data_IF_237200685491
#
_entry.id   IF_237200685491
#
_cell.length_a   1.000
_cell.length_b   1.000
_cell.length_c   1.000
_cell.angle_alpha   90.00
_cell.angle_beta   90.00
_cell.angle_gamma   90.00
#
_symmetry.space_group_name_H-M   'P 1'
#
loop_
_entity.id
_entity.type
_entity.pdbx_description
1 polymer ?
#
# COMPACT_ATOMS: atom_id res chain seq x y z
N UNK A 1 15.24 7.11 64.16
CA UNK A 1 14.56 6.51 62.83
C UNK A 1 14.93 6.63 61.64
N UNK A 2 14.98 5.16 61.64
CA UNK A 2 15.96 4.03 60.26
C UNK A 2 15.76 4.19 58.78
N UNK A 3 15.95 4.85 57.81
CA UNK A 3 15.50 5.19 56.25
C UNK A 3 15.62 3.08 56.08
N UNK A 4 15.88 2.51 56.60
CA UNK A 4 16.71 0.86 55.58
C UNK A 4 15.60 0.26 55.66
N UNK A 5 14.06 0.16 56.27
CA UNK A 5 13.42 -0.76 56.30
C UNK A 5 12.16 -0.85 55.16
N UNK A 6 12.11 -0.27 54.14
CA UNK A 6 10.95 0.06 52.99
C UNK A 6 11.01 -0.54 52.31
N UNK A 7 12.23 -0.40 51.93
CA UNK A 7 12.75 -1.12 50.37
C UNK A 7 12.90 -2.97 50.58
N UNK A 8 12.27 -3.34 51.16
CA UNK A 8 12.47 -5.20 51.76
C UNK A 8 11.12 -5.63 51.03
N UNK A 9 9.72 -4.84 51.06
CA UNK A 9 8.64 -5.10 51.54
C UNK A 9 8.36 -5.75 50.02
N UNK A 10 8.52 -4.53 48.86
CA UNK A 10 8.26 -4.56 47.94
C UNK A 10 8.43 -5.88 46.34
N UNK A 11 9.20 -6.26 47.03
CA UNK A 11 10.19 -7.43 46.36
C UNK A 11 9.47 -8.80 46.58
N UNK A 12 8.42 -9.05 47.59
CA UNK A 12 8.07 -10.58 47.87
C UNK A 12 6.37 -10.13 47.55
N UNK A 13 6.14 -9.93 46.39
CA UNK A 13 4.60 -9.20 45.92
C UNK A 13 4.69 -9.45 44.41
N UNK A 14 5.75 -9.75 43.69
CA UNK A 14 6.07 -10.12 42.57
C UNK A 14 6.20 -11.40 41.64
N UNK A 15 5.97 -12.39 42.59
CA UNK A 15 5.93 -13.93 42.20
C UNK A 15 5.14 -15.06 42.42
N UNK A 16 3.54 -13.96 42.40
CA UNK A 16 2.19 -15.00 42.34
C UNK A 16 1.11 -14.49 41.30
N UNK A 17 1.61 -14.60 40.42
CA UNK A 17 0.36 -13.90 39.20
C UNK A 17 1.36 -14.86 37.77
N UNK A 18 2.19 -15.44 37.75
CA UNK A 18 2.69 -16.35 36.54
C UNK A 18 1.98 -18.03 36.60
N UNK A 19 0.72 -18.33 37.64
CA UNK A 19 0.07 -19.39 37.98
C UNK A 19 -1.37 -19.08 37.62
N UNK A 20 -1.60 -18.27 36.65
CA UNK A 20 -3.59 -18.57 36.15
C UNK A 20 -3.06 -19.34 34.93
N UNK A 21 -3.68 -20.07 34.50
CA UNK A 21 -3.48 -21.60 33.66
C UNK A 21 -4.50 -21.23 32.41
N UNK A 22 -4.72 -19.31 31.86
CA UNK A 22 -5.44 -19.18 31.08
C UNK A 22 -4.36 -19.11 29.32
N UNK A 23 -3.36 -19.31 29.83
CA UNK A 23 -2.65 -19.97 28.66
C UNK A 23 -2.51 -20.95 27.85
N UNK A 24 -3.09 -22.07 28.59
CA UNK A 24 -2.98 -23.55 27.96
C UNK A 24 -4.44 -23.63 27.37
N UNK A 25 -4.77 -23.57 27.43
CA UNK A 25 -6.54 -23.20 27.24
C UNK A 25 -6.76 -22.71 25.44
N UNK A 26 -5.82 -21.44 24.92
CA UNK A 26 -5.73 -20.96 23.93
C UNK A 26 -4.76 -22.51 22.90
N UNK A 27 -3.70 -22.93 23.51
CA UNK A 27 -2.96 -23.93 22.54
C UNK A 27 -4.02 -25.56 22.53
N UNK A 28 -4.85 -25.61 23.35
CA UNK A 28 -5.36 -27.19 23.30
C UNK A 28 -6.75 -27.29 22.43
N UNK A 29 -6.81 -26.19 22.12
CA UNK A 29 -8.76 -26.31 20.73
C UNK A 29 -8.08 -26.09 19.70
N UNK A 30 -6.63 -26.24 19.58
CA UNK A 30 -6.43 -26.48 18.13
C UNK A 30 -6.14 -27.97 17.56
N UNK A 31 -5.93 -28.82 18.30
CA UNK A 31 -6.09 -29.94 17.26
C UNK A 31 -7.25 -31.07 17.03
N UNK A 32 -8.12 -30.47 16.98
CA UNK A 32 -9.68 -30.97 16.71
C UNK A 32 -10.13 -30.25 15.28
N UNK A 33 -9.39 -29.75 14.47
CA UNK A 33 -10.11 -29.51 13.07
C UNK A 33 -9.58 -30.58 11.82
N UNK A 34 -9.87 -31.63 12.10
CA UNK A 34 -10.05 -32.52 10.88
C UNK A 34 -11.40 -32.95 10.39
N UNK A 35 -12.26 -30.96 9.97
CA UNK A 35 -12.91 -31.55 9.05
C UNK A 35 -12.23 -31.50 7.76
N UNK A 36 -13.09 -32.97 7.47
CA UNK A 36 -13.06 -33.92 6.01
C UNK A 36 -13.49 -32.67 4.86
N UNK A 37 -12.90 -32.40 3.82
CA UNK A 37 -13.05 -31.81 3.01
C UNK A 37 -12.48 -32.86 1.72
N UNK A 38 -14.22 -32.94 1.19
CA UNK A 38 -14.36 -33.95 0.75
C UNK A 38 -14.23 -33.43 -0.89
N UNK A 39 -13.25 -34.40 -1.49
CA UNK A 39 -12.44 -33.97 -2.89
C UNK A 39 -13.84 -34.39 -3.57
N UNK A 40 -14.16 -33.34 -4.36
CA UNK A 40 -15.32 -33.88 -5.75
C UNK A 40 -14.26 -33.92 -6.58
N UNK A 41 -14.48 -35.03 -7.30
CA UNK A 41 -14.28 -34.95 -8.73
C UNK A 41 -13.78 -34.20 -9.09
N UNK A 42 -12.29 -33.33 -9.99
CA UNK A 42 -12.07 -32.44 -10.56
C UNK A 42 -11.54 -33.45 -12.15
N UNK A 43 -12.64 -33.35 -12.79
CA UNK A 43 -12.19 -33.81 -14.40
C UNK A 43 -10.61 -33.34 -15.10
N UNK A 44 -10.46 -33.94 -15.34
CA UNK A 44 -8.97 -33.68 -16.25
C UNK A 44 -9.40 -32.62 -17.00
N UNK A 45 -8.47 -31.47 -17.23
CA UNK A 45 -8.52 -30.68 -18.09
C UNK A 45 -7.43 -31.18 -18.87
N UNK A 46 -8.16 -31.62 -20.51
CA UNK A 46 -6.94 -32.50 -21.37
C UNK A 46 -6.37 -31.04 -22.35
N UNK A 47 -5.24 -31.15 -21.93
CA UNK A 47 -3.69 -30.10 -22.76
C UNK A 47 -3.65 -31.59 -23.92
N UNK A 48 -4.09 -31.01 -25.19
CA UNK A 48 -3.71 -31.32 -26.39
C UNK A 48 -2.17 -31.47 -26.61
N UNK A 49 -1.68 -32.49 -26.40
CA UNK A 49 -0.35 -32.48 -26.23
C UNK A 49 0.23 -33.54 -27.40
N UNK A 50 0.75 -32.50 -28.38
CA UNK A 50 1.10 -33.81 -29.58
C UNK A 50 1.40 -34.43 -29.54
N UNK A 51 1.87 -36.04 -29.84
CA UNK A 51 2.21 -36.83 -29.58
C UNK A 51 3.70 -37.57 -30.13
N UNK A 52 4.24 -36.19 -30.47
CA UNK A 52 6.12 -36.30 -31.17
C UNK A 52 7.02 -35.85 -30.28
N UNK A 53 6.87 -36.03 -29.47
CA UNK A 53 8.36 -35.22 -28.85
C UNK A 53 8.45 -36.44 -27.29
N UNK A 54 9.83 -37.27 -27.55
CA UNK A 54 10.32 -38.09 -26.62
C UNK A 54 11.70 -37.19 -26.06
N UNK A 55 11.65 -37.03 -25.10
CA UNK A 55 12.57 -35.61 -24.46
C UNK A 55 13.76 -36.70 -24.06
N UNK A 56 14.87 -37.40 -24.50
CA UNK A 56 15.72 -37.35 -23.92
C UNK A 56 16.35 -36.50 -24.08
N UNK A 57 16.11 -35.27 -22.65
CA UNK A 57 17.10 -34.50 -22.69
C UNK A 57 18.46 -34.60 -22.00
N UNK A 58 19.18 -34.51 -22.79
CA UNK A 58 21.19 -34.59 -22.56
C UNK A 58 21.55 -33.50 -21.76
N UNK A 59 21.97 -33.51 -20.71
CA UNK A 59 22.40 -32.32 -20.05
C UNK A 59 24.38 -32.62 -20.49
N UNK A 60 24.54 -31.72 -20.49
CA UNK A 60 26.11 -31.21 -20.45
C UNK A 60 27.04 -31.41 -19.66
N UNK A 61 28.04 -31.86 -19.27
CA UNK A 61 29.03 -32.33 -18.07
C UNK A 61 28.99 -31.03 -17.03
N UNK A 62 28.26 -30.18 -17.51
CA UNK A 62 27.83 -28.97 -16.39
C UNK A 62 26.69 -29.09 -15.54
N UNK A 63 25.86 -29.92 -16.12
CA UNK A 63 24.45 -30.45 -15.46
C UNK A 63 23.27 -28.99 -16.51
N UNK A 64 23.42 -28.24 -16.82
CA UNK A 64 22.30 -27.71 -17.58
C UNK A 64 21.94 -28.54 -19.07
N UNK A 65 20.69 -27.93 -18.62
CA UNK A 65 19.68 -28.58 -20.16
C UNK A 65 19.53 -27.62 -21.06
N UNK A 66 19.83 -28.28 -22.44
CA UNK A 66 20.44 -27.31 -24.00
C UNK A 66 19.42 -26.70 -24.48
N UNK A 67 18.12 -27.45 -24.31
CA UNK A 67 16.94 -27.14 -24.83
C UNK A 67 15.75 -26.51 -23.76
N UNK A 68 15.50 -25.81 -22.46
CA UNK A 68 14.63 -25.46 -22.14
C UNK A 68 13.40 -24.33 -22.76
N UNK A 69 12.32 -24.47 -22.66
CA UNK A 69 11.52 -23.30 -23.63
C UNK A 69 10.76 -22.21 -22.30
N UNK A 70 11.65 -22.42 -21.19
CA UNK A 70 11.44 -21.52 -19.68
C UNK A 70 12.52 -20.41 -20.34
N UNK A 71 12.45 -19.99 -21.24
CA UNK A 71 13.17 -18.82 -21.04
C UNK A 71 12.12 -17.54 -22.30
N UNK A 72 10.99 -18.31 -22.24
CA UNK A 72 9.95 -17.05 -22.95
C UNK A 72 9.56 -15.71 -21.91
N UNK A 73 9.78 -16.09 -21.08
CA UNK A 73 9.63 -15.43 -19.68
C UNK A 73 9.95 -14.46 -19.15
N UNK A 74 11.81 -14.36 -19.96
CA UNK A 74 12.63 -13.79 -18.79
C UNK A 74 12.19 -12.19 -19.28
N UNK A 75 11.94 -11.31 -17.74
CA UNK A 75 11.79 -10.13 -17.55
C UNK A 75 13.25 -9.50 -18.09
N UNK A 76 13.43 -8.52 -18.60
CA UNK A 76 14.38 -8.16 -19.39
C UNK A 76 15.40 -7.92 -18.08
N UNK A 77 17.03 -7.78 -18.43
CA UNK A 77 18.04 -7.42 -17.15
C UNK A 77 17.88 -5.92 -17.19
N UNK A 78 17.25 -5.11 -17.65
CA UNK A 78 16.89 -3.90 -18.08
C UNK A 78 15.42 -3.39 -16.48
N UNK A 79 14.56 -4.14 -17.10
CA UNK A 79 13.44 -4.32 -16.07
C UNK A 79 13.64 -4.71 -14.36
N UNK A 80 14.67 -6.06 -14.47
CA UNK A 80 15.28 -5.71 -13.15
C UNK A 80 16.17 -4.80 -12.61
N UNK A 81 16.16 -3.76 -13.48
CA UNK A 81 17.27 -2.69 -12.91
C UNK A 81 16.66 -1.76 -12.71
N UNK A 82 15.39 -1.19 -12.32
CA UNK A 82 14.60 -0.48 -11.41
C UNK A 82 14.58 -0.23 -10.49
N UNK A 83 15.85 -0.60 -9.41
CA UNK A 83 15.99 0.19 -8.13
C UNK A 83 15.66 1.81 -8.16
N UNK A 84 14.65 2.49 -7.97
CA UNK A 84 14.18 3.64 -7.88
C UNK A 84 15.43 4.39 -7.12
N UNK A 85 16.02 4.87 -8.41
CA UNK A 85 16.94 5.78 -7.83
C UNK A 85 16.58 6.89 -7.01
N UNK A 86 17.24 6.92 -6.09
CA UNK A 86 16.99 8.18 -4.44
C UNK A 86 17.04 9.44 -5.88
N UNK A 87 15.67 10.36 -5.75
CA UNK A 87 15.67 11.27 -6.27
C UNK A 87 14.97 11.49 -7.81
N UNK A 88 14.29 10.29 -7.90
CA UNK A 88 13.42 10.23 -9.00
C UNK A 88 12.29 11.37 -8.97
N UNK A 89 12.42 12.16 -10.52
CA UNK A 89 11.58 12.62 -10.71
C UNK A 89 10.23 12.32 -11.67
N UNK A 90 8.57 12.76 -11.17
CA UNK A 90 7.58 12.19 -11.90
C UNK A 90 7.05 13.60 -12.47
N UNK A 91 6.50 13.11 -14.12
CA UNK A 91 5.79 14.03 -14.16
C UNK A 91 4.45 13.03 -14.94
N UNK A 92 3.55 13.49 -13.65
CA UNK A 92 2.18 13.09 -13.51
C UNK A 92 1.55 14.20 -14.41
N UNK A 93 0.32 13.11 -14.96
CA UNK A 93 -0.97 13.95 -15.62
C UNK A 93 -2.50 13.38 -15.06
N UNK A 94 -3.05 14.50 -14.63
CA UNK A 94 -4.41 14.44 -13.59
C UNK A 94 -5.46 13.63 -15.13
N UNK A 95 -6.36 12.60 -14.54
CA UNK A 95 -7.48 13.09 -15.46
C UNK A 95 -7.86 14.41 -16.47
N UNK A 96 -7.98 15.38 -15.46
CA UNK A 96 -8.85 16.84 -16.06
C UNK A 96 -7.47 17.20 -16.68
N UNK A 97 -5.92 16.62 -17.09
CA UNK A 97 -5.34 17.26 -17.85
C UNK A 97 -3.92 18.36 -16.79
N UNK A 98 -4.45 18.28 -15.92
CA UNK A 98 -3.17 19.38 -15.08
C UNK A 98 -1.77 18.15 -14.87
N UNK A 99 -0.67 19.01 -15.20
CA UNK A 99 -0.17 18.33 -14.55
C UNK A 99 0.70 18.62 -13.51
N UNK A 100 1.41 18.00 -12.68
CA UNK A 100 2.04 17.63 -11.36
C UNK A 100 3.68 17.28 -11.68
N UNK A 101 4.36 17.67 -11.14
CA UNK A 101 5.90 17.63 -10.86
C UNK A 101 6.14 17.17 -9.58
N UNK A 102 6.70 16.06 -9.36
CA UNK A 102 6.72 15.15 -8.05
C UNK A 102 7.85 14.71 -7.81
N UNK A 103 9.08 14.90 -7.06
CA UNK A 103 10.41 14.90 -6.98
C UNK A 103 10.70 14.37 -6.25
N UNK A 104 11.18 13.30 -5.77
CA UNK A 104 11.46 11.97 -4.54
C UNK A 104 12.35 12.61 -3.46
N UNK A 105 11.87 12.34 -1.85
CA UNK A 105 13.34 12.52 -1.49
C UNK A 105 13.13 11.67 -0.20
N UNK A 106 14.41 11.15 0.57
CA UNK A 106 14.42 10.43 1.64
C UNK A 106 13.34 9.84 2.48
N UNK A 107 12.69 10.70 3.00
CA UNK A 107 11.65 11.02 3.67
C UNK A 107 10.51 11.87 3.07
N UNK A 108 9.82 12.11 1.74
CA UNK A 108 9.28 12.32 1.60
C UNK A 108 9.15 12.88 0.02
N UNK A 109 8.45 13.78 -0.38
CA UNK A 109 8.01 14.31 -2.10
C UNK A 109 8.22 15.67 -1.87
N UNK A 110 8.47 16.16 -3.36
CA UNK A 110 8.37 17.57 -3.55
C UNK A 110 7.02 17.91 -4.17
N UNK A 111 6.53 18.51 -4.63
CA UNK A 111 5.49 19.20 -5.79
C UNK A 111 5.44 20.67 -6.06
N UNK A 112 5.98 20.57 -7.12
CA UNK A 112 6.02 22.08 -7.66
C UNK A 112 4.73 23.07 -7.42
N UNK A 113 3.67 22.38 -7.95
CA UNK A 113 2.51 23.05 -8.34
C UNK A 113 2.21 23.78 -7.06
N UNK A 114 2.22 23.08 -5.94
CA UNK A 114 2.31 22.88 -4.44
C UNK A 114 2.83 23.31 -3.37
N UNK A 115 4.00 24.04 -3.53
CA UNK A 115 4.76 24.63 -3.01
C UNK A 115 4.37 25.36 -1.33
N UNK A 116 5.25 24.84 -0.07
CA UNK A 116 4.50 26.18 0.68
C UNK A 116 3.19 25.14 1.17
N UNK A 117 2.27 24.53 0.67
CA UNK A 117 1.00 23.72 1.19
C UNK A 117 1.41 22.37 1.77
N UNK A 118 0.72 21.96 2.87
CA UNK A 118 0.53 20.47 2.98
C UNK A 118 -0.17 19.84 1.63
N UNK A 119 0.32 18.46 1.49
CA UNK A 119 -0.07 17.57 0.03
C UNK A 119 -0.39 16.44 1.00
N UNK A 120 -2.08 16.09 0.95
CA UNK A 120 -2.42 15.07 1.13
C UNK A 120 -2.12 14.04 -0.45
N UNK A 121 -1.23 13.24 -0.64
CA UNK A 121 -1.13 12.18 -1.50
C UNK A 121 -1.75 10.79 -1.10
N UNK A 122 -3.08 10.16 -2.14
CA UNK A 122 -3.72 9.16 -1.63
C UNK A 122 -3.64 8.39 -2.35
N UNK A 123 -3.77 6.98 -2.30
CA UNK A 123 -3.71 5.86 -3.32
C UNK A 123 -5.32 5.63 -2.61
N UNK A 124 -6.11 5.27 -3.83
CA UNK A 124 -7.41 5.06 -3.51
C UNK A 124 -8.02 4.31 -4.74
N UNK A 125 -9.19 3.59 -4.94
CA UNK A 125 -9.96 2.92 -5.63
C UNK A 125 -11.16 3.16 -5.95
N UNK A 126 -11.90 3.25 -7.34
CA UNK A 126 -13.06 3.80 -7.83
C UNK A 126 -14.24 3.16 -7.15
N UNK A 127 -13.94 1.97 -7.11
CA UNK A 127 -14.87 0.41 -6.21
C UNK A 127 -14.43 0.05 -5.16
N UNK A 128 -13.35 1.29 -4.58
CA UNK A 128 -13.59 0.69 -3.25
C UNK A 128 -14.38 1.55 -2.15
N UNK A 129 -15.07 1.02 -1.13
CA UNK A 129 -16.14 1.41 0.28
C UNK A 129 -15.41 2.33 0.73
N UNK A 130 -14.53 2.06 1.23
CA UNK A 130 -13.43 2.48 2.45
C UNK A 130 -13.24 4.02 1.86
N UNK A 131 -12.66 4.14 0.19
CA UNK A 131 -12.32 5.48 -0.13
C UNK A 131 -13.85 6.25 -0.93
N UNK A 132 -14.70 5.28 -0.70
CA UNK A 132 -16.15 6.30 -1.21
C UNK A 132 -16.59 6.89 0.06
N UNK A 133 -16.35 6.32 1.35
CA UNK A 133 -16.55 6.88 2.12
C UNK A 133 -15.84 7.79 3.25
N UNK A 134 -14.50 7.75 2.82
CA UNK A 134 -13.55 9.04 2.98
C UNK A 134 -13.85 10.33 1.97
N UNK A 135 -14.61 10.41 0.78
CA UNK A 135 -14.72 11.36 -0.19
C UNK A 135 -15.19 13.20 1.00
N UNK A 136 -16.06 12.48 1.75
CA UNK A 136 -16.92 13.78 2.37
C UNK A 136 -15.57 14.31 3.51
N UNK A 137 -14.88 13.33 4.17
CA UNK A 137 -13.52 14.03 5.04
C UNK A 137 -12.95 14.84 3.90
N UNK A 138 -12.45 13.84 2.65
CA UNK A 138 -11.25 15.13 2.10
C UNK A 138 -11.97 16.63 1.92
N UNK A 139 -12.88 16.14 1.34
CA UNK A 139 -13.87 17.25 0.55
C UNK A 139 -14.14 18.59 1.79
N UNK A 140 -14.25 18.06 3.20
CA UNK A 140 -14.39 18.80 4.72
C UNK A 140 -12.88 19.74 4.52
N UNK A 141 -11.71 18.60 4.77
CA UNK A 141 -10.36 19.27 4.94
C UNK A 141 -9.87 20.01 3.97
N UNK A 142 -10.08 20.15 2.56
CA UNK A 142 -9.87 20.91 1.50
C UNK A 142 -10.43 22.36 1.56
N UNK A 143 -11.53 22.06 2.41
CA UNK A 143 -12.40 23.16 2.56
C UNK A 143 -11.70 23.78 3.99
N UNK A 144 -11.70 23.44 4.63
CA UNK A 144 -11.30 23.91 5.81
C UNK A 144 -9.46 24.51 5.58
N UNK A 145 -8.88 23.76 4.75
CA UNK A 145 -7.45 24.05 4.68
C UNK A 145 -7.22 25.11 3.61
N UNK A 146 -8.18 25.81 2.84
CA UNK A 146 -8.38 26.12 1.74
C UNK A 146 -6.94 27.07 1.33
N UNK A 147 -6.10 26.64 0.66
CA UNK A 147 -5.12 27.54 0.22
C UNK A 147 -3.80 27.32 0.74
N UNK A 148 -4.07 26.66 2.13
CA UNK A 148 -2.87 26.23 2.56
C UNK A 148 -2.86 24.28 2.40
N UNK A 149 -3.62 24.06 1.67
CA UNK A 149 -3.50 22.23 1.74
C UNK A 149 -4.08 21.93 0.28
N UNK A 150 -3.42 20.92 -0.67
CA UNK A 150 -3.89 20.18 -1.55
C UNK A 150 -4.24 18.44 -1.31
N UNK A 151 -5.05 18.34 -2.20
CA UNK A 151 -5.15 16.92 -2.44
C UNK A 151 -4.96 16.39 -3.79
N UNK A 152 -3.72 15.00 -4.10
CA UNK A 152 -3.50 14.62 -4.72
C UNK A 152 -4.10 13.07 -4.85
N UNK A 153 -4.72 12.64 -5.69
CA UNK A 153 -5.19 11.27 -5.62
C UNK A 153 -4.36 10.23 -6.74
N UNK A 154 -4.17 9.06 -6.60
CA UNK A 154 -3.32 7.90 -7.70
C UNK A 154 -4.79 6.82 -7.39
N UNK A 155 -5.37 6.96 -8.54
CA UNK A 155 -6.00 5.64 -8.65
C UNK A 155 -5.28 4.47 -8.55
N UNK A 156 -5.45 3.48 -7.75
CA UNK A 156 -4.82 2.36 -8.06
C UNK A 156 -5.57 1.00 -8.10
N UNK A 157 -6.55 1.30 -9.35
CA UNK A 157 -7.39 0.23 -9.37
C UNK A 157 -7.37 -0.36 -11.33
N UNK A 158 -7.86 -0.97 -11.32
CA UNK A 158 -8.00 -0.92 -12.91
C UNK A 158 -8.54 0.81 -13.33
N UNK A 159 -7.85 0.71 -14.40
CA UNK A 159 -8.08 2.16 -15.29
C UNK A 159 -9.42 2.81 -15.40
N UNK A 160 -10.01 3.78 -15.09
CA UNK A 160 -10.81 4.26 -15.34
C UNK A 160 -11.28 4.42 -17.16
N UNK A 161 -12.07 4.22 -17.81
CA UNK A 161 -12.48 4.74 -19.24
C UNK A 161 -12.50 6.47 -18.95
N UNK A 162 -12.11 7.09 -19.88
CA UNK A 162 -12.66 8.83 -19.77
C UNK A 162 -14.29 8.74 -19.49
N UNK A 163 -15.49 8.56 -19.88
CA UNK A 163 -16.62 8.39 -19.29
C UNK A 163 -16.85 7.98 -17.70
N UNK A 164 -16.32 7.14 -17.35
CA UNK A 164 -16.25 6.60 -15.98
C UNK A 164 -15.81 8.08 -14.89
N UNK A 165 -14.53 7.86 -15.51
CA UNK A 165 -13.67 8.85 -14.88
C UNK A 165 -14.45 10.02 -14.52
N UNK A 166 -15.14 10.73 -15.72
CA UNK A 166 -15.78 11.97 -15.90
C UNK A 166 -17.49 11.54 -14.74
N UNK A 167 -17.63 11.15 -14.68
CA UNK A 167 -19.01 10.48 -13.84
C UNK A 167 -18.76 10.23 -12.54
N UNK A 168 -17.60 9.16 -12.23
CA UNK A 168 -17.14 9.74 -10.85
C UNK A 168 -16.46 10.71 -10.27
N UNK A 169 -15.90 11.38 -10.84
CA UNK A 169 -15.69 12.70 -10.55
C UNK A 169 -16.43 14.01 -10.07
N UNK A 170 -17.66 13.75 -10.62
CA UNK A 170 -18.70 14.72 -11.39
C UNK A 170 -19.52 14.27 -9.88
N UNK A 171 -20.00 13.25 -9.92
CA UNK A 171 -21.03 12.06 -8.72
C UNK A 171 -20.48 12.54 -7.25
N UNK A 172 -19.14 12.10 -7.46
CA UNK A 172 -18.72 12.61 -6.12
C UNK A 172 -18.00 14.11 -5.33
N UNK A 173 -18.39 14.83 -6.41
CA UNK A 173 -18.09 16.15 -6.26
C UNK A 173 -16.52 16.66 -6.26
N UNK A 174 -15.66 15.81 -7.07
CA UNK A 174 -13.78 15.64 -6.44
C UNK A 174 -13.44 16.92 -6.83
N UNK A 175 -12.76 17.89 -6.73
CA UNK A 175 -12.23 18.99 -7.04
C UNK A 175 -10.68 18.82 -7.02
N UNK A 176 -10.07 18.00 -6.75
CA UNK A 176 -8.56 17.28 -6.71
C UNK A 176 -7.77 17.16 -8.10
N UNK A 177 -6.77 16.92 -8.27
CA UNK A 177 -6.22 16.23 -9.65
C UNK A 177 -6.34 14.57 -9.27
N UNK A 178 -6.84 13.87 -9.92
CA UNK A 178 -6.78 12.02 -10.10
C UNK A 178 -6.16 12.18 -11.41
N UNK A 179 -4.96 11.11 -10.70
CA UNK A 179 -3.81 10.77 -11.68
C UNK A 179 -4.74 9.12 -11.92
N UNK A 180 -3.97 8.27 -13.01
CA UNK A 180 -4.39 6.93 -13.08
C UNK A 180 -3.16 5.96 -12.48
N UNK A 181 -3.28 5.15 -11.86
CA UNK A 181 -2.42 4.52 -11.68
C UNK A 181 -1.13 4.03 -11.93
N UNK A 182 -1.75 3.54 -13.18
CA UNK A 182 -0.92 2.98 -14.72
C UNK A 182 0.10 4.04 -14.63
N UNK A 183 -0.46 5.45 -15.06
CA UNK A 183 0.47 6.66 -15.17
C UNK A 183 1.47 7.00 -14.29
N UNK A 184 1.91 6.36 -13.18
CA UNK A 184 2.40 6.71 -11.42
C UNK A 184 2.75 5.55 -10.88
N UNK A 185 2.79 4.46 -12.02
CA UNK A 185 3.70 2.86 -11.31
C UNK A 185 5.01 3.16 -11.05
N UNK A 186 5.96 3.88 -10.88
CA UNK A 186 7.25 4.47 -10.35
C UNK A 186 7.10 4.72 -8.98
N UNK A 187 6.11 5.98 -9.16
CA UNK A 187 5.84 6.81 -7.86
C UNK A 187 5.13 6.18 -6.83
N UNK A 188 4.32 4.72 -7.20
CA UNK A 188 3.55 3.96 -5.99
C UNK A 188 4.97 2.99 -5.69
N UNK A 189 5.86 2.61 -6.64
CA UNK A 189 6.74 1.06 -5.94
C UNK A 189 7.52 1.73 -5.09
N UNK A 190 8.29 3.36 -5.46
CA UNK A 190 9.14 4.37 -4.28
C UNK A 190 8.04 4.19 -2.89
N UNK A 191 6.86 4.63 -2.99
CA UNK A 191 5.96 4.71 -1.57
C UNK A 191 5.65 3.29 -0.94
N UNK A 192 5.70 2.05 -2.00
CA UNK A 192 5.60 1.09 -1.53
C UNK A 192 6.78 0.36 -0.76
N UNK A 193 8.04 1.45 -1.21
CA UNK A 193 9.65 0.68 -0.65
C UNK A 193 9.75 1.37 0.55
N UNK A 194 9.96 2.84 0.28
CA UNK A 194 9.80 3.82 1.21
C UNK A 194 8.82 4.03 2.87
N UNK A 195 7.39 3.58 2.20
CA UNK A 195 7.10 4.04 3.35
C UNK A 195 5.70 2.53 3.47
N UNK A 196 5.87 1.62 2.70
CA UNK A 196 5.65 0.17 2.80
C UNK A 196 4.40 0.22 2.78
N UNK A 197 3.42 0.98 1.78
CA UNK A 197 2.10 0.48 0.99
C UNK A 197 2.31 -0.87 0.33
N UNK A 198 1.05 -1.49 0.85
CA UNK A 198 0.89 -2.69 0.20
C UNK A 198 -0.01 -3.21 -0.19
N UNK A 199 -0.77 -2.26 -1.10
CA UNK A 199 -1.67 -2.17 -2.03
C UNK A 199 -3.07 -1.75 -1.23
N UNK A 200 -3.33 -1.72 0.21
CA UNK A 200 -4.14 -1.48 0.68
C UNK A 200 -4.88 -0.08 0.66
N UNK A 201 -6.16 0.28 0.74
CA UNK A 201 -7.15 0.99 0.06
C UNK A 201 -7.85 1.58 0.99
N UNK A 202 -7.97 2.89 1.24
CA UNK A 202 -7.66 3.69 1.05
C UNK A 202 -6.13 4.06 1.70
N UNK A 203 -5.03 4.65 0.75
CA UNK A 203 -3.63 4.48 2.07
C UNK A 203 -3.31 6.28 1.32
N UNK A 204 -2.93 6.71 3.01
CA UNK A 204 -3.29 8.50 2.78
C UNK A 204 -1.62 8.95 3.47
N UNK A 205 -0.89 9.26 2.75
CA UNK A 205 0.41 10.54 3.03
C UNK A 205 -0.16 11.87 2.95
N UNK A 206 0.30 12.27 4.14
CA UNK A 206 0.08 13.83 4.46
C UNK A 206 1.84 14.34 4.70
N UNK A 207 1.94 15.28 3.57
CA UNK A 207 3.21 15.71 3.25
C UNK A 207 3.48 17.23 3.77
N UNK A 208 4.03 17.37 4.54
CA UNK A 208 4.76 18.83 4.28
C UNK A 208 6.38 19.24 4.60
N UNK A 209 6.69 20.42 4.51
CA UNK A 209 8.17 20.69 3.98
C UNK A 209 9.12 19.63 3.57
N UNK A 210 8.31 18.58 2.56
CA UNK A 210 8.61 17.94 1.52
C UNK A 210 9.15 16.29 2.43
N UNK A 211 8.23 16.33 3.58
CA UNK A 211 8.60 15.31 4.46
C UNK A 211 7.14 14.96 4.43
N UNK A 212 7.25 13.38 4.82
CA UNK A 212 5.81 12.28 5.10
C UNK A 212 5.70 12.73 6.35
N UNK A 213 4.82 13.18 7.28
CA UNK A 213 4.34 13.61 8.59
C UNK A 213 3.56 12.37 9.00
N UNK A 214 2.40 12.18 8.41
CA UNK A 214 1.60 11.11 9.05
C UNK A 214 1.40 10.16 7.81
N UNK A 215 0.65 9.13 7.95
CA UNK A 215 0.29 7.89 7.38
C UNK A 215 -0.54 7.24 7.77
N UNK A 216 -1.45 7.25 7.14
CA UNK A 216 -2.92 6.27 7.37
C UNK A 216 -2.73 5.11 6.75
N UNK A 217 -3.03 3.91 6.98
CA UNK A 217 -3.59 3.07 6.22
C UNK A 217 -5.01 2.32 6.51
N UNK A 218 -6.08 2.72 5.68
CA UNK A 218 -7.29 2.44 5.57
C UNK A 218 -8.14 3.99 5.78
N UNK A 219 -9.32 3.68 5.90
CA UNK A 219 -10.38 5.17 6.07
C UNK A 219 -9.68 5.94 7.13
N UNK A 220 -9.41 6.96 6.71
CA UNK A 220 -9.40 8.19 7.91
C UNK A 220 -10.77 8.97 8.25
N UNK A 221 -10.61 9.03 9.71
CA UNK A 221 -11.99 9.84 10.35
C UNK A 221 -11.57 11.70 10.14
N UNK A 222 -12.45 12.41 9.66
CA UNK A 222 -11.71 14.14 9.62
C UNK A 222 -11.73 14.34 11.00
N UNK A 223 -11.65 13.61 12.69
CA UNK A 223 -11.13 14.03 13.20
C UNK A 223 -9.81 14.14 13.57
N UNK A 224 -8.75 12.66 13.07
CA UNK A 224 -7.56 12.79 13.21
C UNK A 224 -7.21 13.37 11.87
N UNK A 225 -7.37 13.14 10.61
CA UNK A 225 -6.92 13.94 9.93
C UNK A 225 -6.51 15.69 10.28
N UNK A 226 -8.16 16.55 10.60
CA UNK A 226 -7.81 17.11 11.06
C UNK A 226 -7.07 17.93 12.48
N UNK A 227 -6.70 17.07 12.94
CA UNK A 227 -5.89 17.07 14.03
C UNK A 227 -4.30 16.99 13.50
N UNK A 228 -3.85 16.02 12.44
CA UNK A 228 -2.81 16.19 12.28
C UNK A 228 -2.32 16.68 11.46
N UNK A 229 -3.51 17.41 10.45
CA UNK A 229 -2.87 18.82 9.67
C UNK A 229 -2.89 20.37 10.42
N UNK A 230 -3.74 20.09 11.09
CA UNK A 230 -3.38 21.21 12.40
C UNK A 230 -2.28 21.38 12.92
N UNK A 231 -1.52 20.60 13.18
CA UNK A 231 -0.38 20.39 13.70
C UNK A 231 0.97 20.66 12.74
N UNK A 232 0.94 20.89 11.87
CA UNK A 232 1.45 21.78 10.64
C UNK A 232 1.69 23.03 10.32
N UNK A 233 0.58 23.90 11.25
CA UNK A 233 0.49 25.62 10.97
C UNK A 233 0.45 25.87 12.88
#
# INVERSE_FOLDING_TARGET
MNRKKVVSIVILSGLALLNTGCIQKYFYDNKNIEKKVEYKDIKPVTTNSNPNSNPNIACDEAGTPKDSDCDIGAISANELNHTPKQGEQHILKSIRGKTIHVGEKEKGFTFNEYRGKVVILQMFGKDCPHCINELPVLRKIRKKYRGKLEVIAIQSQERMSKPVASNYINQHKIRYPIVEGEDATNLQYSIQETFGWTGILPYTLVIHDDTVKYIHSGEVSYKDLDRDIGELF
#
